data_IF_069040029116
#
_entry.id   IF_069040029116
#
_cell.length_a   1.000
_cell.length_b   1.000
_cell.length_c   1.000
_cell.angle_alpha   90.00
_cell.angle_beta   90.00
_cell.angle_gamma   90.00
#
_symmetry.space_group_name_H-M   'P 1'
#
loop_
_entity.id
_entity.type
_entity.pdbx_description
1 polymer ?
#
# COMPACT_ATOMS: atom_id res chain seq x y z
N UNK A 1 0.70 -15.18 3.77
CA UNK A 1 -0.13 -13.97 4.07
C UNK A 1 0.12 -13.06 2.54
N UNK A 2 1.25 -11.76 3.01
CA UNK A 2 1.26 -11.16 1.77
C UNK A 2 1.84 -11.58 0.42
N UNK A 3 2.54 -12.69 -0.01
CA UNK A 3 2.64 -13.85 -0.61
C UNK A 3 1.86 -14.95 -1.01
N UNK A 4 0.92 -14.81 -0.44
CA UNK A 4 -0.35 -15.49 -0.93
C UNK A 4 -0.95 -15.53 -2.03
N UNK A 5 -1.45 -16.60 -2.70
CA UNK A 5 -1.62 -16.79 -3.65
C UNK A 5 -3.50 -16.60 -3.54
N UNK A 6 -4.07 -16.69 -2.46
CA UNK A 6 -5.49 -16.23 -1.78
C UNK A 6 -5.37 -14.46 -1.73
N UNK A 7 -6.09 -14.04 -2.22
CA UNK A 7 -6.75 -12.95 -1.95
C UNK A 7 -7.03 -12.06 -0.57
N UNK A 8 -7.86 -13.17 0.10
CA UNK A 8 -8.33 -13.18 1.73
C UNK A 8 -6.76 -12.91 2.89
N UNK A 9 -6.16 -13.55 2.02
CA UNK A 9 -4.90 -14.44 2.67
C UNK A 9 -3.43 -12.63 2.63
N UNK A 10 -3.75 -12.40 1.76
CA UNK A 10 -3.13 -10.70 1.11
C UNK A 10 -3.85 -9.94 2.13
N UNK A 11 -5.20 -9.94 1.48
CA UNK A 11 -5.71 -8.73 2.85
C UNK A 11 -5.49 -8.77 3.87
N UNK A 12 -5.71 -10.19 5.11
CA UNK A 12 -5.06 -10.28 6.54
C UNK A 12 -3.79 -9.83 6.58
N UNK A 13 -2.58 -10.36 5.59
CA UNK A 13 -1.32 -9.54 5.27
C UNK A 13 -1.37 -8.14 5.47
N UNK A 14 -1.98 -7.48 4.36
CA UNK A 14 -2.40 -6.33 4.24
C UNK A 14 -2.55 -5.11 5.88
N UNK A 15 -3.54 -6.16 6.50
CA UNK A 15 -4.24 -5.40 7.30
C UNK A 15 -2.91 -5.53 9.09
N UNK A 16 -2.33 -6.45 8.56
CA UNK A 16 -1.17 -6.90 9.82
C UNK A 16 -0.20 -5.79 9.19
N UNK A 17 0.44 -5.78 8.23
CA UNK A 17 0.99 -4.58 7.93
C UNK A 17 0.96 -3.22 8.46
N UNK A 18 -0.44 -2.79 8.06
CA UNK A 18 -1.13 -1.43 8.54
C UNK A 18 -0.62 -1.86 10.30
N UNK A 19 -1.21 -2.59 11.12
CA UNK A 19 -0.78 -2.37 12.01
C UNK A 19 0.08 -2.82 12.61
N UNK A 20 1.31 -3.08 12.35
CA UNK A 20 2.73 -3.42 12.67
C UNK A 20 3.32 -1.84 12.38
N UNK A 21 2.92 -0.90 11.30
CA UNK A 21 3.13 0.38 11.17
C UNK A 21 2.63 1.26 12.38
N UNK A 22 1.31 0.72 12.48
CA UNK A 22 1.12 1.47 13.79
C UNK A 22 1.63 1.80 14.67
N UNK A 23 1.78 0.36 15.31
CA UNK A 23 2.59 0.12 16.68
C UNK A 23 3.48 0.48 16.64
N UNK A 24 4.74 0.32 15.54
CA UNK A 24 6.25 0.91 15.82
C UNK A 24 6.30 2.55 15.63
N UNK A 25 4.80 3.19 15.05
CA UNK A 25 5.13 4.70 14.31
C UNK A 25 5.75 5.66 14.91
N UNK A 26 5.78 5.59 16.73
CA UNK A 26 6.37 6.38 17.72
C UNK A 26 7.66 5.79 18.38
N UNK A 27 8.19 4.69 17.91
CA UNK A 27 9.81 3.63 17.70
C UNK A 27 10.51 3.74 16.95
N UNK A 28 11.84 4.67 17.18
CA UNK A 28 12.24 5.27 16.45
C UNK A 28 13.78 4.45 15.54
N UNK A 29 13.86 3.24 16.41
CA UNK A 29 14.81 2.03 16.52
C UNK A 29 14.23 0.78 15.02
N UNK A 30 12.69 0.64 15.57
CA UNK A 30 12.45 -0.97 14.80
C UNK A 30 11.86 -0.53 13.59
N UNK A 31 10.92 0.83 13.11
CA UNK A 31 10.31 1.25 11.91
C UNK A 31 10.85 1.24 10.99
N UNK A 32 12.12 2.22 11.20
CA UNK A 32 12.87 1.50 9.27
C UNK A 32 13.29 0.59 8.67
N UNK A 33 13.02 -0.68 10.12
CA UNK A 33 13.31 -2.37 9.24
C UNK A 33 12.27 -2.64 8.27
N UNK A 34 11.11 -2.53 9.53
CA UNK A 34 9.69 -2.86 9.31
C UNK A 34 9.52 -2.26 7.80
N UNK A 35 9.82 -0.37 7.88
CA UNK A 35 9.16 -0.12 6.36
C UNK A 35 10.58 -1.22 4.83
N UNK A 36 11.54 -0.93 5.16
CA UNK A 36 12.66 -1.06 4.35
C UNK A 36 11.90 -3.03 4.07
N UNK A 37 11.48 -4.09 4.79
CA UNK A 37 10.98 -4.79 4.73
C UNK A 37 10.07 -5.18 4.06
N UNK A 38 9.01 -4.19 4.27
CA UNK A 38 7.42 -4.48 3.99
C UNK A 38 6.62 -3.78 2.57
N UNK A 39 7.74 -2.58 2.48
CA UNK A 39 7.22 -1.63 1.48
C UNK A 39 7.32 -2.11 0.07
N UNK A 40 8.48 -2.69 -0.64
CA UNK A 40 8.37 -3.19 -1.48
C UNK A 40 7.56 -4.24 -1.88
N UNK A 41 7.13 -5.21 -1.12
CA UNK A 41 6.52 -6.11 -1.15
C UNK A 41 4.52 -5.89 -1.19
N UNK A 42 4.46 -4.42 -0.28
CA UNK A 42 3.14 -3.48 -0.83
C UNK A 42 2.77 -3.04 -1.78
N UNK A 43 3.88 -2.52 -2.02
CA UNK A 43 3.89 -1.80 -3.95
C UNK A 43 3.67 -2.88 -4.81
N UNK A 44 4.15 -4.18 -4.43
CA UNK A 44 3.94 -5.39 -6.18
C UNK A 44 2.92 -5.61 -6.01
N UNK A 45 2.39 -5.99 -4.41
CA UNK A 45 0.95 -6.51 -4.63
C UNK A 45 -0.13 -5.50 -5.36
N UNK A 46 0.42 -3.80 -4.79
CA UNK A 46 -0.76 -3.12 -5.39
C UNK A 46 -0.76 -2.72 -6.96
N UNK A 47 0.68 -2.54 -7.62
CA UNK A 47 0.83 -2.80 -9.18
C UNK A 47 0.05 -3.99 -9.79
N UNK A 48 -0.05 -5.11 -9.33
CA UNK A 48 -0.34 -6.37 -9.35
C UNK A 48 -1.74 -6.42 -9.99
N UNK A 49 -2.70 -5.51 -8.64
CA UNK A 49 -4.14 -5.33 -8.33
C UNK A 49 -4.35 -3.87 -9.33
N UNK A 50 -3.58 -3.15 -9.76
CA UNK A 50 -3.82 -1.65 -10.12
C UNK A 50 -4.29 -2.58 -12.01
N UNK A 51 -2.76 -3.60 -12.56
CA UNK A 51 -2.69 -4.40 -13.78
C UNK A 51 -4.07 -5.08 -13.97
N UNK A 52 -4.52 -5.75 -12.96
CA UNK A 52 -5.84 -6.71 -12.97
C UNK A 52 -6.99 -5.62 -13.28
N UNK A 53 -7.26 -4.87 -12.52
CA UNK A 53 -8.59 -3.70 -12.82
C UNK A 53 -8.67 -2.95 -13.83
N UNK A 54 -7.84 -2.86 -14.84
CA UNK A 54 -7.70 -2.22 -16.12
C UNK A 54 -8.95 -2.94 -17.02
N UNK A 55 -9.07 -4.30 -16.88
CA UNK A 55 -9.65 -5.12 -17.65
C UNK A 55 -11.47 -5.22 -16.91
N UNK A 56 -11.68 -4.74 -15.55
CA UNK A 56 -12.76 -5.19 -14.76
C UNK A 56 -13.04 -3.98 -14.16
N UNK A 57 -14.19 -3.69 -13.58
CA UNK A 57 -14.60 -3.03 -12.58
C UNK A 57 -14.25 -3.60 -11.41
N UNK A 58 -13.20 -2.86 -10.55
CA UNK A 58 -12.56 -3.63 -9.53
C UNK A 58 -13.45 -3.63 -8.26
N UNK A 59 -13.24 -4.99 -7.84
CA UNK A 59 -14.01 -5.19 -6.78
C UNK A 59 -14.04 -4.65 -5.73
N UNK A 60 -15.22 -4.46 -4.81
CA UNK A 60 -14.70 -3.79 -3.95
C UNK A 60 -13.81 -3.98 -2.56
N UNK A 61 -13.47 -5.57 -2.52
CA UNK A 61 -12.55 -5.59 -1.84
C UNK A 61 -10.83 -5.55 -2.36
N UNK A 62 -10.71 -5.32 -3.65
CA UNK A 62 -9.31 -4.70 -4.80
C UNK A 62 -9.20 -3.43 -3.72
N UNK A 63 -10.64 -2.57 -4.08
CA UNK A 63 -10.31 -1.51 -3.86
C UNK A 63 -9.97 -0.94 -2.35
N UNK A 64 -10.98 -1.69 -1.16
CA UNK A 64 -10.63 -2.08 0.23
C UNK A 64 -9.07 -2.22 0.54
N UNK A 65 -7.88 -3.22 -0.26
CA UNK A 65 -6.93 -3.77 -0.06
C UNK A 65 -6.27 -2.16 -0.31
N UNK A 66 -6.51 -1.63 -1.59
CA UNK A 66 -5.54 -0.54 -2.36
C UNK A 66 -5.68 0.40 -1.03
N UNK A 67 -6.74 0.74 -0.96
CA UNK A 67 -6.96 1.91 0.78
C UNK A 67 -6.42 1.24 1.39
N UNK A 68 -5.72 0.40 2.06
CA UNK A 68 -5.10 -0.17 3.33
C UNK A 68 -3.54 0.16 2.97
N UNK A 69 -3.54 -0.24 1.25
CA UNK A 69 -1.54 -0.13 1.70
C UNK A 69 -1.70 1.47 1.34
N UNK A 70 -2.41 2.26 0.94
CA UNK A 70 -2.07 3.66 0.97
C UNK A 70 -2.57 4.38 2.10
N UNK A 71 -3.04 3.98 3.20
CA UNK A 71 -3.25 4.23 4.32
C UNK A 71 -2.05 3.52 5.17
N UNK A 72 -1.44 2.73 4.60
CA UNK A 72 -0.05 2.64 5.10
C UNK A 72 0.98 2.82 5.26
N UNK A 73 1.13 3.61 3.77
CA UNK A 73 2.31 4.64 3.69
C UNK A 73 1.88 5.67 4.26
N UNK A 74 1.07 6.25 4.47
CA UNK A 74 0.19 7.64 4.55
C UNK A 74 0.75 6.99 6.15
N UNK A 75 1.06 6.26 7.47
CA UNK A 75 0.61 6.43 8.40
C UNK A 75 2.31 6.07 8.56
N UNK A 76 2.88 5.42 8.28
CA UNK A 76 4.45 6.19 7.79
C UNK A 76 5.32 7.37 8.22
N UNK A 77 4.83 7.79 7.05
CA UNK A 77 5.60 9.32 6.72
C UNK A 77 5.26 10.52 7.93
N UNK A 78 3.81 10.05 8.47
CA UNK A 78 2.99 11.33 9.36
C UNK A 78 3.92 11.54 10.47
N UNK A 79 5.04 10.57 11.03
CA UNK A 79 5.73 10.52 12.26
C UNK A 79 6.65 11.15 11.64
N UNK A 80 7.55 10.36 10.78
CA UNK A 80 8.92 10.51 10.76
C UNK A 80 9.24 9.55 9.09
N UNK A 81 10.10 10.36 8.23
CA UNK A 81 9.95 9.90 6.98
C UNK A 81 11.65 9.12 7.18
N UNK A 82 11.71 7.74 7.49
CA UNK A 82 12.93 7.07 7.13
C UNK A 82 13.86 7.46 5.73
N UNK A 83 15.57 7.33 5.84
CA UNK A 83 16.30 7.26 5.14
C UNK A 83 15.67 6.67 3.69
N UNK A 84 15.48 4.98 4.15
CA UNK A 84 15.27 4.49 2.73
C UNK A 84 13.70 5.17 1.88
N UNK A 85 12.85 5.67 3.05
CA UNK A 85 11.46 6.22 2.53
C UNK A 85 11.81 7.35 1.44
N UNK A 86 13.00 8.14 1.96
CA UNK A 86 13.19 9.08 1.39
C UNK A 86 14.36 9.00 -0.03
N UNK A 87 15.09 7.62 -0.08
CA UNK A 87 15.83 6.86 -1.17
C UNK A 87 14.77 6.99 -2.52
N UNK A 88 15.50 6.93 -4.12
CA UNK A 88 15.06 6.84 -4.91
C UNK A 88 14.26 5.69 -5.48
N UNK A 89 14.91 4.78 -4.74
CA UNK A 89 14.60 3.55 -4.47
C UNK A 89 12.81 2.60 -3.72
N UNK A 90 12.49 3.23 -3.20
CA UNK A 90 11.10 3.70 -2.57
C UNK A 90 10.52 4.91 -3.44
N UNK A 91 11.10 6.33 -3.17
CA UNK A 91 10.21 7.20 -3.85
C UNK A 91 9.32 7.01 -5.05
N UNK A 92 9.85 6.53 -6.03
CA UNK A 92 9.55 6.64 -7.28
C UNK A 92 8.97 5.47 -7.69
N UNK A 93 8.81 4.18 -7.00
CA UNK A 93 7.69 3.17 -7.23
C UNK A 93 6.63 3.73 -6.63
N UNK A 94 6.50 4.22 -5.38
CA UNK A 94 4.73 4.70 -4.97
C UNK A 94 4.68 5.63 -5.02
N UNK A 95 5.90 7.10 -5.66
CA UNK A 95 4.76 7.94 -6.47
C UNK A 95 4.20 7.58 -7.98
N UNK A 96 4.51 6.59 -8.92
CA UNK A 96 3.95 6.00 -9.89
C UNK A 96 3.10 4.83 -9.19
N UNK A 97 2.78 4.51 -8.71
CA UNK A 97 1.58 3.74 -8.03
C UNK A 97 0.61 4.79 -7.71
N UNK A 98 0.93 6.22 -6.58
CA UNK A 98 -0.34 6.98 -6.44
C UNK A 98 -0.53 7.76 -7.73
N UNK A 99 0.14 8.20 -8.56
CA UNK A 99 -0.40 8.65 -9.69
C UNK A 99 -1.52 7.89 -11.08
N UNK A 100 -1.06 5.93 -10.50
CA UNK A 100 -1.82 5.09 -11.41
C UNK A 100 -3.18 5.46 -10.38
N UNK A 101 -3.16 5.34 -9.44
CA UNK A 101 -4.30 5.08 -8.29
C UNK A 101 -5.61 6.44 -8.65
N UNK A 102 -4.85 7.81 -9.01
CA UNK A 102 -5.32 9.24 -9.11
C UNK A 102 -5.68 8.87 -10.55
N UNK A 103 -5.14 8.42 -11.56
CA UNK A 103 -5.75 8.23 -12.62
C UNK A 103 -6.78 7.18 -12.62
N UNK A 104 -7.14 6.22 -11.73
CA UNK A 104 -8.15 5.73 -12.13
C UNK A 104 -9.35 6.04 -12.31
N UNK A 105 -10.05 5.41 -12.92
CA UNK A 105 -11.86 5.89 -13.54
C UNK A 105 -12.80 5.57 -12.65
N UNK A 106 -13.17 6.71 -11.82
CA UNK A 106 -14.16 6.69 -10.83
C UNK A 106 -15.58 6.11 -11.50
N UNK A 107 -15.94 5.06 -11.06
CA UNK A 107 -17.54 4.84 -11.90
C UNK A 107 -18.27 6.03 -11.29
N UNK A 108 -18.94 7.06 -12.49
CA UNK A 108 -19.81 7.75 -12.62
C UNK A 108 -20.51 8.16 -11.04
N UNK A 109 -21.49 6.61 -10.64
CA UNK A 109 -22.36 6.21 -9.94
C UNK A 109 -21.82 6.57 -8.07
N UNK A 110 -20.82 7.16 -7.81
CA UNK A 110 -20.21 7.17 -6.89
C UNK A 110 -19.96 8.41 -6.58
N UNK A 111 -20.17 9.11 -7.07
CA UNK A 111 -19.49 11.17 -7.25
C UNK A 111 -20.59 11.55 -6.11
N UNK A 112 -20.71 12.41 -5.35
CA UNK A 112 -22.30 13.14 -4.69
C UNK A 112 -22.58 14.44 -5.44
#
# INVERSE_FOLDING_TARGET
LLGSGDVREVGAGVVAALECIRAFRQEADGLPGIITSLFPTLVTIDDGMLNTSTSQPASQEILAMLHLILKTYKTAIIVNLSPHQRSPESLVPWGRLLFRVVGMAVPAEGVP
#
